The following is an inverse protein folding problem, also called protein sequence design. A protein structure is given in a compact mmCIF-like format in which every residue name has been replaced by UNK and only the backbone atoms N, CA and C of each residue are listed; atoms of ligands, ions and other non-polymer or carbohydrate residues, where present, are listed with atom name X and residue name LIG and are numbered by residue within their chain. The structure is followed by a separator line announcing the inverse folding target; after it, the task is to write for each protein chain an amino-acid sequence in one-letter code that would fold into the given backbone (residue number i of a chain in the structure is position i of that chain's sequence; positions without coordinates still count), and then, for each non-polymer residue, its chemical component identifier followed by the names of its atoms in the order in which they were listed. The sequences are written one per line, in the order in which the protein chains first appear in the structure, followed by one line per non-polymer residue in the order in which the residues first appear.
data_IF_450629700238
#
_entry.id   IF_450629700238
#
_cell.length_a   1.000
_cell.length_b   1.000
_cell.length_c   1.000
_cell.angle_alpha   90.00
_cell.angle_beta   90.00
_cell.angle_gamma   90.00
#
_symmetry.space_group_name_H-M   'P 1'
#
loop_
_entity.id
_entity.type
_entity.pdbx_description
1 polymer ?
#
# COMPACT_ATOMS: atom_id res chain seq x y z
N UNK A 1 11.42 -1.19 -3.10
CA UNK A 1 11.94 -2.35 -4.40
C UNK A 1 9.91 -3.11 -3.31
N UNK A 2 9.58 -3.24 -4.54
CA UNK A 2 8.14 -3.92 -4.54
C UNK A 2 8.06 -5.22 -4.62
N UNK A 3 7.17 -6.40 -3.40
CA UNK A 3 7.45 -7.97 -3.96
C UNK A 3 5.27 -7.88 -3.96
N UNK A 4 4.71 -9.16 -4.66
CA UNK A 4 3.98 -9.35 -5.05
C UNK A 4 3.82 -10.55 -5.00
N UNK A 5 2.41 -10.45 -3.79
CA UNK A 5 2.47 -12.08 -3.28
C UNK A 5 0.83 -12.61 -3.85
N UNK A 6 0.66 -13.81 -4.26
CA UNK A 6 -1.11 -13.94 -4.80
C UNK A 6 -1.73 -15.24 -3.80
N UNK A 7 -2.96 -15.41 -3.66
CA UNK A 7 -3.42 -16.29 -2.43
C UNK A 7 -4.78 -16.13 -3.41
N UNK A 8 -5.76 -17.06 -3.19
CA UNK A 8 -6.68 -17.37 -3.25
C UNK A 8 -7.81 -16.74 -3.72
N UNK A 9 -7.93 -15.48 -3.05
CA UNK A 9 -8.87 -14.24 -2.93
C UNK A 9 -8.21 -13.62 -3.17
N UNK A 10 -6.82 -12.63 -2.97
CA UNK A 10 -6.33 -11.44 -2.90
C UNK A 10 -4.90 -11.68 -3.60
N UNK A 11 -5.05 -10.46 -4.18
CA UNK A 11 -3.37 -10.15 -4.17
C UNK A 11 -2.96 -9.31 -2.99
N UNK A 12 -1.22 -9.33 -2.16
CA UNK A 12 -0.67 -8.59 -1.68
C UNK A 12 0.44 -8.24 -2.22
N UNK A 13 0.57 -6.51 -2.69
CA UNK A 13 1.39 -6.01 -2.71
C UNK A 13 2.47 -5.52 -1.45
N UNK A 14 3.78 -5.70 -1.37
CA UNK A 14 4.55 -5.26 -0.14
C UNK A 14 5.60 -4.19 -1.08
N UNK A 15 5.62 -2.90 -0.16
CA UNK A 15 6.58 -2.43 -0.76
C UNK A 15 7.56 -2.08 0.55
N UNK A 16 9.16 -2.13 -0.25
CA UNK A 16 9.69 -2.08 0.97
C UNK A 16 10.45 -0.28 0.17
N UNK A 17 10.79 -0.09 1.53
CA UNK A 17 11.73 1.42 1.07
C UNK A 17 11.12 2.33 0.09
N UNK A 18 9.66 2.70 0.68
CA UNK A 18 8.76 4.26 0.12
C UNK A 18 9.28 4.85 -0.10
N UNK A 19 9.48 5.35 -1.83
CA UNK A 19 10.39 6.76 -1.98
C UNK A 19 9.36 8.12 -1.28
N UNK A 20 8.54 7.49 -0.84
CA UNK A 20 7.33 9.40 -0.43
C UNK A 20 8.32 9.02 1.21
N UNK A 21 8.74 8.28 2.33
CA UNK A 21 8.92 8.00 3.25
C UNK A 21 9.22 9.39 4.31
N UNK A 22 10.19 10.01 3.59
CA UNK A 22 10.88 11.42 3.66
C UNK A 22 10.01 12.57 3.74
N UNK A 23 9.23 12.28 2.97
CA UNK A 23 7.74 13.38 2.60
C UNK A 23 6.53 12.91 3.29
N UNK A 24 7.19 11.94 3.75
CA UNK A 24 5.26 11.06 4.52
C UNK A 24 5.63 11.97 5.92
N UNK A 25 6.61 12.24 6.37
CA UNK A 25 6.50 12.77 7.86
C UNK A 25 5.92 13.92 7.70
N UNK A 26 6.32 14.96 6.94
CA UNK A 26 5.76 16.60 6.94
C UNK A 26 4.17 16.37 6.16
N UNK A 27 4.05 15.60 5.41
CA UNK A 27 2.78 14.77 4.45
C UNK A 27 2.28 13.68 4.69
N UNK A 28 1.38 13.81 5.81
CA UNK A 28 0.55 12.22 5.69
C UNK A 28 0.01 12.10 4.72
N UNK A 29 -0.68 13.56 3.99
CA UNK A 29 -1.49 12.79 2.81
C UNK A 29 -0.84 11.64 1.64
N UNK A 30 0.57 12.07 1.86
CA UNK A 30 0.79 11.18 0.88
C UNK A 30 0.91 9.38 0.51
N UNK A 31 0.61 8.60 1.89
CA UNK A 31 0.60 7.42 1.72
C UNK A 31 -1.28 7.55 1.61
N UNK A 32 -1.84 8.32 1.87
CA UNK A 32 -3.12 8.19 1.93
C UNK A 32 -4.03 8.53 0.35
N UNK A 33 -2.85 9.34 -0.15
CA UNK A 33 -3.23 9.18 -2.15
C UNK A 33 -2.35 8.46 -3.05
N UNK A 34 -1.39 7.47 -2.09
CA UNK A 34 -0.77 6.07 -2.99
C UNK A 34 -2.35 5.14 -2.51
N UNK A 35 -2.76 4.83 -1.56
CA UNK A 35 -3.93 4.25 -1.15
C UNK A 35 -5.14 4.44 -1.95
N UNK A 36 -5.68 5.46 -2.52
CA UNK A 36 -6.91 5.71 -2.87
C UNK A 36 -6.37 6.00 -5.07
N UNK A 37 -5.36 6.31 -4.89
CA UNK A 37 -4.85 5.78 -6.47
C UNK A 37 -4.89 4.12 -6.76
N UNK A 38 -4.38 3.55 -5.71
CA UNK A 38 -4.55 1.92 -5.91
C UNK A 38 -6.28 1.55 -6.09
N UNK A 39 -7.11 2.16 -5.13
CA UNK A 39 -8.50 1.90 -5.29
C UNK A 39 -9.00 2.61 -6.87
N UNK A 40 -8.22 3.79 -6.95
CA UNK A 40 -8.50 4.15 -8.51
C UNK A 40 -8.37 3.26 -9.90
N UNK A 41 -7.31 2.70 -9.68
CA UNK A 41 -7.14 1.69 -10.33
C UNK A 41 -7.82 0.11 -10.78
N UNK A 42 -7.85 -0.20 -9.32
CA UNK A 42 -8.28 -1.53 -9.50
C UNK A 42 -10.01 -1.53 -9.28
N UNK A 43 -10.81 -0.30 -8.85
CA UNK A 43 -11.73 0.03 -8.29
C UNK A 43 -12.49 -1.09 -7.51
N UNK A 44 -11.99 -1.63 -6.51
CA UNK A 44 -11.93 -2.42 -5.71
C UNK A 44 -11.64 -1.49 -4.49
N UNK A 45 -12.18 -2.52 -3.27
CA UNK A 45 -11.53 -2.14 -1.84
C UNK A 45 -10.48 -2.10 -1.27
N UNK A 46 -9.66 -1.80 -2.19
CA UNK A 46 -7.82 -1.82 -1.66
C UNK A 46 -8.31 -1.61 -0.17
N UNK A 47 -7.26 -2.57 0.62
CA UNK A 47 -6.93 -1.93 2.23
C UNK A 47 -5.54 -1.98 2.43
N UNK A 48 -4.91 -1.19 3.18
CA UNK A 48 -3.62 -1.14 3.28
C UNK A 48 -3.61 -1.63 5.19
N UNK A 49 -2.61 -2.73 5.30
CA UNK A 49 -2.78 -3.24 6.57
C UNK A 49 -1.62 -3.10 7.52
N UNK A 50 -0.69 -2.60 6.38
CA UNK A 50 0.81 -2.09 7.18
C UNK A 50 1.23 -0.65 6.51
N UNK A 51 1.37 0.00 7.09
CA UNK A 51 2.71 1.24 6.90
C UNK A 51 3.69 1.75 6.86
N UNK A 52 5.13 1.91 6.51
CA UNK A 52 6.53 2.45 6.92
C UNK A 52 6.32 3.62 8.08
N UNK A 53 5.56 4.56 7.93
CA UNK A 53 5.33 5.73 8.18
C UNK A 53 4.88 5.23 9.85
N UNK A 54 4.00 4.34 10.05
CA UNK A 54 3.34 3.59 11.06
C UNK A 54 4.18 3.02 12.04
N UNK A 55 5.42 2.71 11.55
CA UNK A 55 6.59 1.96 12.36
C UNK A 55 6.90 0.38 11.83
N UNK A 56 5.90 0.00 10.76
CA UNK A 56 5.76 -0.99 10.18
C UNK A 56 7.14 -1.08 8.94
N UNK A 57 8.00 -2.86 9.06
CA UNK A 57 8.98 -2.61 8.23
C UNK A 57 9.04 -2.29 6.44
N UNK A 58 7.75 -2.87 6.56
CA UNK A 58 6.96 -1.88 4.75
C UNK A 58 5.53 -1.85 4.99
N UNK A 59 5.37 -1.17 3.44
CA UNK A 59 4.00 -1.08 3.64
C UNK A 59 3.04 -2.04 2.40
N UNK A 60 1.80 -2.68 2.96
CA UNK A 60 0.82 -3.95 2.14
C UNK A 60 0.04 -3.56 2.23
N UNK A 61 -0.53 -3.68 0.81
CA UNK A 61 -1.50 -3.53 0.37
C UNK A 61 -2.09 -4.83 0.25
N UNK A 62 -3.70 -5.02 -0.14
CA UNK A 62 -4.36 -6.11 -0.32
C UNK A 62 -5.74 -5.65 -1.16
N UNK A 63 -5.52 -6.44 -2.49
CA UNK A 63 -6.26 -6.46 -3.93
C UNK A 63 -7.21 -7.43 -3.91
N UNK A 64 -8.65 -7.23 -3.78
CA UNK A 64 -9.31 -8.90 -3.70
C UNK A 64 -9.37 -8.72 -5.14
N UNK A 65 -9.36 -10.11 -5.40
CA UNK A 65 -9.63 -10.68 -6.53
C UNK A 65 -11.48 -10.63 -7.36
N UNK A 66 -11.78 -10.92 -6.57
CA UNK A 66 -13.32 -10.68 -6.44
C UNK A 66 -13.54 -9.46 -5.95
#
# INVERSE_FOLDING_TARGET
MMELEEDKEKFQVKQFNCMLSDISEDYPQTCRYELEFYRGIFGKSVQRTQCQRDGAASCIYEIPKS
#
